data_IF_467414883967
#
_entry.id   IF_467414883967
#
_cell.length_a   1.000
_cell.length_b   1.000
_cell.length_c   1.000
_cell.angle_alpha   90.00
_cell.angle_beta   90.00
_cell.angle_gamma   90.00
#
_symmetry.space_group_name_H-M   'P 1'
#
loop_
_entity.id
_entity.type
_entity.pdbx_description
1 polymer ?
#
# COMPACT_ATOMS: atom_id res chain seq x y z
N UNK A 1 -15.68 -19.98 -46.36
CA UNK A 1 -15.34 -20.99 -47.32
C UNK A 1 -15.48 -21.88 -45.70
N UNK A 2 -15.98 -23.28 -45.59
CA UNK A 2 -16.82 -24.13 -46.28
C UNK A 2 -17.86 -24.54 -44.79
N UNK A 3 -19.20 -24.56 -44.21
CA UNK A 3 -20.41 -24.49 -44.42
C UNK A 3 -20.62 -26.14 -44.51
N UNK A 4 -21.96 -26.86 -44.63
CA UNK A 4 -22.59 -27.64 -44.37
C UNK A 4 -22.35 -28.92 -43.38
N UNK A 5 -23.03 -29.42 -42.81
CA UNK A 5 -25.02 -29.54 -42.49
C UNK A 5 -25.53 -30.80 -42.77
N UNK A 6 -26.65 -31.25 -41.41
CA UNK A 6 -27.75 -31.99 -41.31
C UNK A 6 -26.93 -33.70 -41.20
N UNK A 7 -27.95 -34.16 -40.69
CA UNK A 7 -29.24 -34.50 -40.31
C UNK A 7 -29.65 -36.18 -40.50
N UNK A 8 -30.98 -36.52 -39.62
CA UNK A 8 -31.81 -36.94 -40.17
C UNK A 8 -32.73 -37.59 -38.24
N UNK A 9 -33.83 -37.44 -37.97
CA UNK A 9 -35.03 -37.96 -38.88
C UNK A 9 -35.36 -39.21 -37.75
N UNK A 10 -35.90 -39.45 -37.34
CA UNK A 10 -37.25 -39.72 -37.18
C UNK A 10 -38.34 -40.12 -36.02
N UNK A 11 -40.06 -39.59 -35.91
CA UNK A 11 -41.01 -39.91 -36.34
C UNK A 11 -42.27 -39.17 -36.15
N UNK A 12 -42.87 -38.74 -36.18
CA UNK A 12 -44.52 -38.30 -35.67
C UNK A 12 -45.76 -39.42 -35.05
N UNK A 13 -46.43 -39.14 -34.62
CA UNK A 13 -47.98 -39.28 -34.72
C UNK A 13 -48.10 -38.39 -33.12
N UNK A 14 -48.69 -37.30 -32.95
CA UNK A 14 -49.99 -36.22 -33.29
C UNK A 14 -51.67 -37.51 -32.73
N UNK A 15 -52.05 -36.18 -31.76
CA UNK A 15 -53.63 -36.53 -31.26
C UNK A 15 -53.65 -34.64 -30.50
N UNK A 16 -53.68 -33.17 -31.16
CA UNK A 16 -55.39 -32.68 -31.28
C UNK A 16 -55.93 -32.65 -29.23
N UNK A 17 -55.50 -31.70 -28.97
CA UNK A 17 -56.65 -31.00 -28.57
C UNK A 17 -56.98 -29.58 -28.03
N UNK A 18 -58.10 -28.72 -28.81
CA UNK A 18 -57.97 -27.30 -28.77
C UNK A 18 -58.41 -26.72 -27.48
N UNK A 19 -58.27 -25.90 -27.22
CA UNK A 19 -59.41 -24.87 -26.53
C UNK A 19 -58.21 -23.28 -25.74
N UNK A 20 -58.17 -22.38 -26.96
CA UNK A 20 -58.61 -21.13 -27.25
C UNK A 20 -58.47 -20.35 -25.79
N UNK A 21 -57.82 -19.07 -25.73
CA UNK A 21 -57.61 -18.47 -25.04
C UNK A 21 -58.22 -17.21 -23.96
N UNK A 22 -58.07 -17.00 -23.04
CA UNK A 22 -58.79 -16.27 -22.24
C UNK A 22 -57.91 -14.95 -21.93
N UNK A 23 -59.14 -14.10 -22.79
CA UNK A 23 -59.33 -12.83 -22.57
C UNK A 23 -60.07 -12.24 -21.55
N UNK A 24 -59.39 -11.19 -20.97
CA UNK A 24 -59.59 -10.55 -19.75
C UNK A 24 -61.07 -9.47 -20.11
N UNK A 25 -62.22 -9.70 -19.66
CA UNK A 25 -63.35 -9.38 -20.39
C UNK A 25 -64.11 -8.42 -19.23
N UNK A 26 -64.00 -7.26 -18.83
CA UNK A 26 -64.55 -6.26 -18.07
C UNK A 26 -66.28 -6.52 -17.92
N UNK A 27 -66.33 -7.06 -16.81
CA UNK A 27 -67.96 -7.76 -16.49
C UNK A 27 -68.54 -6.18 -15.60
N UNK A 28 -69.22 -5.64 -16.39
CA UNK A 28 -70.46 -4.50 -15.90
C UNK A 28 -71.67 -5.35 -14.96
N UNK A 29 -71.46 -4.57 -13.84
CA UNK A 29 -72.60 -4.83 -13.03
C UNK A 29 -73.66 -5.08 -13.32
N UNK A 30 -75.07 -6.11 -13.78
CA UNK A 30 -76.25 -5.74 -13.80
C UNK A 30 -76.82 -4.71 -13.13
N UNK A 31 -77.33 -3.34 -13.41
CA UNK A 31 -77.92 -2.38 -12.51
C UNK A 31 -79.41 -2.17 -13.05
N UNK A 32 -80.39 -3.24 -12.20
CA UNK A 32 -81.99 -3.78 -12.27
C UNK A 32 -82.07 -2.63 -11.32
N UNK A 33 -82.85 -1.75 -12.67
CA UNK A 33 -83.90 -0.32 -12.23
C UNK A 33 -84.76 -1.11 -11.88
N UNK A 34 -85.17 -1.02 -10.49
CA UNK A 34 -86.44 -0.55 -9.90
C UNK A 34 -87.43 -0.01 -10.32
N UNK A 35 -88.70 -0.63 -10.73
CA UNK A 35 -89.38 0.22 -10.95
C UNK A 35 -90.66 0.59 -10.05
N UNK A 36 -90.98 1.55 -9.81
CA UNK A 36 -92.07 1.36 -8.10
C UNK A 36 -93.20 1.40 -9.26
N UNK A 37 -94.20 0.29 -9.12
CA UNK A 37 -95.67 0.24 -9.33
C UNK A 37 -96.71 0.69 -8.69
N UNK A 38 -96.89 1.75 -8.35
CA UNK A 38 -98.08 2.39 -7.68
C UNK A 38 -99.60 1.78 -7.62
N UNK A 39 -100.08 0.82 -7.31
CA UNK A 39 -101.28 0.23 -7.53
C UNK A 39 -102.33 0.37 -6.31
N UNK A 40 -103.72 0.16 -5.99
CA UNK A 40 -104.05 -0.12 -5.16
C UNK A 40 -104.97 -0.85 -4.74
N UNK A 41 -103.99 -2.58 -5.00
CA UNK A 41 -104.20 -3.64 -4.48
C UNK A 41 -103.64 -3.98 -3.02
N UNK A 42 -103.83 -5.01 -2.48
CA UNK A 42 -103.02 -5.10 -1.42
C UNK A 42 -101.81 -6.18 -1.83
N UNK A 43 -100.95 -5.86 -1.11
CA UNK A 43 -99.28 -6.44 -1.24
C UNK A 43 -99.00 -7.78 -1.73
N UNK A 44 -99.31 -7.72 -3.34
CA UNK A 44 -98.94 -9.34 -3.37
C UNK A 44 -97.15 -9.97 -2.07
N UNK A 45 -98.11 -11.29 -1.65
CA UNK A 45 -97.67 -12.19 -0.83
C UNK A 45 -95.67 -12.52 -1.47
N UNK A 46 -95.20 -12.56 -2.50
CA UNK A 46 -93.96 -12.48 -2.75
C UNK A 46 -93.62 -11.08 -2.42
N UNK A 47 -93.52 -9.81 -2.71
CA UNK A 47 -93.48 -8.74 -2.01
C UNK A 47 -93.50 -8.86 -0.05
N UNK A 48 -94.41 -9.31 0.27
CA UNK A 48 -94.40 -9.16 1.53
C UNK A 48 -93.06 -9.79 2.25
N UNK A 49 -92.74 -10.74 1.82
CA UNK A 49 -91.40 -11.99 2.27
C UNK A 49 -90.49 -11.24 2.16
N UNK A 50 -90.10 -10.31 0.98
CA UNK A 50 -88.83 -9.62 0.71
C UNK A 50 -88.60 -8.20 2.01
N UNK A 51 -89.63 -7.68 1.98
CA UNK A 51 -89.44 -6.61 2.81
C UNK A 51 -89.38 -6.81 4.65
N UNK A 52 -89.85 -8.35 4.91
CA UNK A 52 -89.61 -8.25 6.26
C UNK A 52 -88.44 -9.28 6.67
N UNK A 53 -87.42 -9.77 5.56
CA UNK A 53 -85.99 -9.96 5.85
C UNK A 53 -85.08 -9.06 6.85
N UNK A 54 -84.72 -9.76 8.16
CA UNK A 54 -83.91 -8.73 9.03
C UNK A 54 -82.49 -8.55 7.87
N UNK A 55 -82.29 -7.12 7.91
CA UNK A 55 -80.64 -6.80 7.04
C UNK A 55 -80.14 -8.06 7.35
N UNK A 56 -79.03 -8.55 6.80
CA UNK A 56 -77.84 -9.05 7.17
C UNK A 56 -77.13 -8.32 8.32
N UNK A 57 -76.62 -8.06 9.38
CA UNK A 57 -76.28 -7.87 10.79
C UNK A 57 -75.12 -8.53 10.10
N UNK A 58 -74.15 -7.36 9.44
CA UNK A 58 -72.95 -7.04 9.59
C UNK A 58 -72.36 -8.28 10.67
N UNK A 59 -71.32 -9.03 10.17
CA UNK A 59 -70.16 -9.63 11.31
C UNK A 59 -69.37 -8.98 12.27
N UNK A 60 -70.13 -9.33 13.55
CA UNK A 60 -69.00 -8.40 14.56
C UNK A 60 -67.82 -8.90 14.59
N UNK A 61 -67.00 -7.76 13.33
CA UNK A 61 -65.21 -8.66 13.89
C UNK A 61 -64.87 -8.28 15.39
N UNK A 62 -65.39 -9.08 15.53
CA UNK A 62 -64.31 -9.46 16.99
C UNK A 62 -62.80 -9.26 17.28
N UNK A 63 -62.07 -8.24 18.42
CA UNK A 63 -60.91 -8.02 18.21
C UNK A 63 -60.18 -9.56 17.88
N UNK A 64 -60.74 -10.55 18.80
CA UNK A 64 -59.68 -11.90 18.03
C UNK A 64 -60.13 -12.26 16.71
N UNK A 65 -60.72 -11.83 15.44
CA UNK A 65 -60.82 -12.24 14.66
C UNK A 65 -59.49 -10.93 13.33
N UNK A 66 -59.23 -9.73 13.88
CA UNK A 66 -58.12 -8.77 13.93
C UNK A 66 -56.85 -9.55 14.24
N UNK A 67 -56.71 -10.40 14.67
CA UNK A 67 -56.10 -11.33 15.68
C UNK A 67 -55.68 -12.42 14.68
N UNK A 68 -54.83 -11.95 13.13
CA UNK A 68 -54.35 -12.99 12.76
C UNK A 68 -53.52 -13.93 13.21
N UNK A 69 -53.89 -14.96 13.13
CA UNK A 69 -52.49 -16.00 13.78
C UNK A 69 -51.37 -15.40 14.01
N UNK A 70 -50.20 -14.50 14.63
CA UNK A 70 -49.17 -13.99 14.35
C UNK A 70 -48.34 -14.84 13.91
N UNK A 71 -48.34 -16.31 13.90
CA UNK A 71 -47.18 -17.30 13.61
C UNK A 71 -47.37 -17.68 12.06
N UNK A 72 -48.11 -16.87 11.16
CA UNK A 72 -48.08 -16.88 9.78
C UNK A 72 -46.84 -16.23 9.22
N UNK A 73 -45.36 -16.41 9.53
CA UNK A 73 -44.74 -16.07 9.16
C UNK A 73 -44.86 -16.31 7.54
N UNK A 74 -44.63 -15.06 7.58
CA UNK A 74 -45.13 -14.99 5.90
C UNK A 74 -43.94 -15.28 5.54
N UNK A 75 -43.64 -15.78 5.18
CA UNK A 75 -41.88 -16.28 4.03
C UNK A 75 -41.37 -15.43 3.38
N UNK A 76 -41.25 -13.99 3.33
CA UNK A 76 -41.09 -13.12 2.88
C UNK A 76 -39.76 -13.15 1.89
N UNK A 77 -40.02 -12.79 0.63
CA UNK A 77 -38.15 -12.46 -0.33
C UNK A 77 -37.72 -11.73 1.17
N UNK A 78 -38.45 -10.83 1.59
CA UNK A 78 -37.49 -9.60 2.18
C UNK A 78 -36.52 -10.62 3.38
N UNK A 79 -37.07 -11.70 4.03
CA UNK A 79 -36.62 -12.59 5.16
C UNK A 79 -35.39 -13.47 5.18
N UNK A 80 -35.87 -14.02 3.61
CA UNK A 80 -34.75 -14.49 3.06
C UNK A 80 -33.69 -13.60 2.90
N UNK A 81 -33.49 -12.65 2.23
CA UNK A 81 -32.36 -11.55 2.27
C UNK A 81 -31.56 -11.25 3.21
N UNK A 82 -32.88 -10.68 4.39
CA UNK A 82 -32.40 -10.26 6.01
C UNK A 82 -31.53 -11.22 6.17
N UNK A 83 -31.90 -12.99 6.42
CA UNK A 83 -31.03 -13.97 6.12
C UNK A 83 -29.76 -14.41 5.72
N UNK A 84 -29.82 -13.67 4.59
CA UNK A 84 -28.45 -13.89 3.43
C UNK A 84 -27.01 -12.99 4.57
N UNK A 85 -28.00 -11.46 4.01
CA UNK A 85 -27.05 -10.33 5.07
C UNK A 85 -26.42 -10.57 6.48
N UNK A 86 -27.17 -11.41 7.04
CA UNK A 86 -27.05 -11.83 8.58
C UNK A 86 -25.65 -12.74 8.26
N UNK A 87 -25.55 -13.94 7.77
CA UNK A 87 -24.62 -14.63 7.66
C UNK A 87 -23.73 -14.15 6.65
N UNK A 88 -23.57 -13.19 5.63
CA UNK A 88 -22.47 -12.57 5.04
C UNK A 88 -21.78 -11.56 6.32
N UNK A 89 -22.84 -10.65 6.78
CA UNK A 89 -22.03 -9.96 8.41
C UNK A 89 -21.08 -10.57 8.79
N UNK A 90 -22.04 -11.81 9.57
CA UNK A 90 -21.26 -12.90 10.17
C UNK A 90 -20.16 -12.84 9.92
N UNK A 91 -19.59 -13.77 8.53
CA UNK A 91 -18.71 -13.95 8.34
C UNK A 91 -17.41 -12.82 7.71
N UNK A 92 -18.17 -11.60 7.59
CA UNK A 92 -17.12 -10.48 7.43
C UNK A 92 -16.85 -10.27 8.78
N UNK A 93 -17.64 -9.95 9.59
CA UNK A 93 -16.75 -9.93 10.83
C UNK A 93 -16.13 -10.74 11.42
N UNK A 94 -16.36 -12.01 11.17
CA UNK A 94 -15.34 -13.27 11.67
C UNK A 94 -13.68 -13.02 10.67
N UNK A 95 -13.94 -12.63 9.41
CA UNK A 95 -12.56 -12.50 9.06
C UNK A 95 -11.91 -11.10 8.88
N UNK A 96 -12.44 -10.18 9.15
CA UNK A 96 -12.05 -8.79 9.48
C UNK A 96 -11.22 -8.87 11.40
N UNK A 97 -11.88 -10.09 12.12
CA UNK A 97 -11.46 -10.19 13.71
C UNK A 97 -9.98 -11.41 13.29
N UNK A 98 -9.87 -11.97 12.14
CA UNK A 98 -9.11 -12.98 11.88
C UNK A 98 -7.55 -12.06 11.30
N UNK A 99 -8.30 -11.19 10.40
CA UNK A 99 -7.31 -9.77 10.12
C UNK A 99 -6.69 -9.38 11.53
N UNK A 100 -7.37 -8.85 12.58
CA UNK A 100 -6.98 -8.06 13.17
C UNK A 100 -5.89 -8.70 13.78
N UNK A 101 -6.68 -10.14 14.75
CA UNK A 101 -5.72 -11.05 15.44
C UNK A 101 -4.15 -11.39 14.94
N UNK A 102 -4.27 -11.49 13.54
CA UNK A 102 -3.03 -11.89 12.76
C UNK A 102 -1.71 -10.22 12.76
N UNK A 103 -2.49 -9.21 12.49
CA UNK A 103 -2.05 -7.76 12.21
C UNK A 103 -0.96 -7.80 14.30
N UNK A 104 -1.80 -7.92 14.92
CA UNK A 104 -1.70 -7.50 16.65
C UNK A 104 -0.38 -9.15 16.99
N UNK A 105 -0.16 -9.98 16.08
CA UNK A 105 0.59 -11.53 16.59
C UNK A 105 2.14 -10.79 15.85
N UNK A 106 1.70 -10.24 14.62
CA UNK A 106 3.17 -9.83 13.86
C UNK A 106 3.74 -8.43 14.50
N UNK A 107 2.71 -7.90 14.93
CA UNK A 107 3.04 -6.54 15.93
C UNK A 107 4.11 -7.00 16.96
N UNK A 108 3.58 -8.28 17.56
CA UNK A 108 4.64 -8.72 18.99
C UNK A 108 5.53 -9.23 18.59
N UNK A 109 5.24 -10.04 17.21
CA UNK A 109 6.51 -11.04 16.64
C UNK A 109 7.50 -9.83 16.52
N UNK A 110 6.83 -9.26 15.64
CA UNK A 110 8.10 -7.69 14.96
C UNK A 110 8.90 -7.41 15.94
N UNK A 111 8.17 -6.76 17.32
CA UNK A 111 8.54 -6.02 18.33
C UNK A 111 9.27 -7.04 19.08
N UNK A 112 9.56 -8.15 19.62
CA UNK A 112 10.37 -9.48 20.04
C UNK A 112 11.24 -9.81 19.30
N UNK A 113 11.42 -10.05 17.67
CA UNK A 113 12.74 -10.12 17.21
C UNK A 113 13.60 -8.57 16.49
N UNK A 114 13.03 -7.47 16.90
CA UNK A 114 14.00 -6.18 16.73
C UNK A 114 14.65 -6.09 18.09
N UNK A 115 14.32 -6.53 19.32
CA UNK A 115 14.87 -6.29 20.56
C UNK A 115 15.59 -7.16 20.68
N UNK A 116 15.55 -8.18 19.82
CA UNK A 116 16.70 -9.71 19.70
C UNK A 116 17.66 -9.11 19.35
N UNK A 117 17.48 -8.67 18.04
CA UNK A 117 18.54 -7.65 17.22
C UNK A 117 19.68 -7.21 17.80
N UNK A 118 18.58 -5.97 18.47
CA UNK A 118 19.08 -4.53 19.32
C UNK A 118 20.15 -5.15 20.21
N UNK A 119 19.75 -6.55 21.03
CA UNK A 119 20.54 -6.65 21.97
C UNK A 119 21.98 -7.75 21.59
N UNK A 120 21.92 -8.29 20.42
CA UNK A 120 23.00 -8.90 19.21
C UNK A 120 23.43 -7.55 19.02
N UNK A 121 23.27 -6.46 17.89
CA UNK A 121 24.05 -5.72 18.13
C UNK A 121 24.43 -4.77 19.18
N UNK A 122 23.87 -4.45 20.30
CA UNK A 122 24.75 -3.78 21.18
C UNK A 122 25.59 -4.51 21.95
N UNK A 123 25.51 -5.90 21.79
CA UNK A 123 26.90 -7.06 22.18
C UNK A 123 27.94 -6.66 21.09
N UNK A 124 27.83 -6.97 20.15
CA UNK A 124 28.45 -6.47 18.76
C UNK A 124 29.38 -5.52 19.08
N UNK A 125 28.63 -4.05 18.81
CA UNK A 125 29.16 -2.67 19.16
C UNK A 125 29.78 -2.51 20.48
N UNK A 126 29.68 -2.98 21.34
CA UNK A 126 30.27 -3.10 22.90
C UNK A 126 31.89 -3.52 23.00
N UNK A 127 31.63 -5.07 22.22
CA UNK A 127 32.79 -5.76 21.80
C UNK A 127 33.66 -5.14 20.70
N UNK A 128 33.43 -4.72 19.71
CA UNK A 128 33.95 -4.16 18.62
C UNK A 128 35.16 -2.77 19.10
N UNK A 129 33.98 -1.80 20.62
CA UNK A 129 34.71 -0.62 20.67
C UNK A 129 36.03 -1.12 21.65
N UNK A 130 35.60 -2.17 22.77
CA UNK A 130 36.78 -2.68 23.61
C UNK A 130 38.08 -3.28 22.34
N UNK A 131 37.73 -3.60 20.64
CA UNK A 131 38.63 -3.81 20.21
C UNK A 131 38.38 -5.76 20.19
N UNK A 132 38.30 -6.50 19.28
CA UNK A 132 38.35 -7.65 19.22
C UNK A 132 39.32 -8.47 18.10
N UNK A 133 39.59 -9.73 18.27
CA UNK A 133 40.21 -10.49 16.98
C UNK A 133 39.63 -10.30 15.91
N UNK A 134 40.23 -10.12 14.69
CA UNK A 134 39.65 -9.53 13.65
C UNK A 134 39.57 -11.69 13.31
N UNK A 135 37.78 -11.87 12.82
CA UNK A 135 37.11 -12.70 12.43
C UNK A 135 36.39 -13.54 13.58
N UNK A 136 36.33 -12.71 15.11
CA UNK A 136 36.05 -13.82 16.33
C UNK A 136 35.10 -14.03 15.89
N UNK A 137 34.90 -15.61 15.95
CA UNK A 137 33.49 -16.97 15.71
C UNK A 137 32.72 -16.35 16.90
N UNK A 138 32.62 -15.95 18.06
CA UNK A 138 31.65 -15.46 18.66
C UNK A 138 30.74 -14.61 18.06
N UNK A 139 31.15 -13.15 17.68
CA UNK A 139 30.80 -11.77 16.91
C UNK A 139 30.16 -12.74 15.68
N UNK A 140 30.66 -13.61 14.90
CA UNK A 140 30.32 -14.15 13.91
C UNK A 140 28.92 -14.69 14.22
N UNK A 141 28.97 -15.31 14.73
CA UNK A 141 27.59 -16.38 15.25
C UNK A 141 26.52 -14.89 16.20
N UNK A 142 26.84 -14.00 16.57
CA UNK A 142 26.01 -12.84 16.95
C UNK A 142 25.37 -11.90 15.31
N UNK A 143 26.32 -11.79 14.71
CA UNK A 143 25.84 -11.27 13.63
C UNK A 143 25.35 -12.41 12.62
N UNK A 144 24.82 -13.79 12.59
CA UNK A 144 24.36 -14.50 11.98
C UNK A 144 23.60 -14.63 12.49
N UNK A 145 22.70 -14.54 13.85
CA UNK A 145 21.74 -14.59 14.51
C UNK A 145 21.03 -12.66 14.11
N UNK A 146 21.45 -11.90 14.33
CA UNK A 146 21.33 -10.56 14.02
C UNK A 146 20.77 -10.80 12.13
N UNK A 147 21.59 -11.67 11.15
CA UNK A 147 20.85 -11.72 9.67
C UNK A 147 19.57 -12.44 9.94
N UNK A 148 19.40 -13.33 10.71
CA UNK A 148 18.85 -14.17 10.79
C UNK A 148 17.06 -13.18 11.14
N UNK A 149 17.38 -12.48 12.58
CA UNK A 149 16.79 -11.28 12.72
C UNK A 149 16.06 -10.75 11.51
N UNK A 150 16.63 -10.01 11.32
CA UNK A 150 16.20 -8.82 10.03
C UNK A 150 15.49 -10.09 8.74
N UNK A 151 15.78 -11.36 8.62
CA UNK A 151 15.04 -12.20 7.44
C UNK A 151 13.95 -12.15 7.91
N UNK A 152 13.50 -12.64 9.52
CA UNK A 152 11.93 -12.66 9.60
C UNK A 152 11.41 -11.68 10.02
N UNK A 153 11.67 -10.08 9.87
CA UNK A 153 11.18 -9.03 9.77
C UNK A 153 11.01 -8.76 8.30
N UNK A 154 11.66 -9.15 7.68
CA UNK A 154 11.27 -8.89 6.17
C UNK A 154 10.68 -10.17 6.10
N UNK A 155 10.09 -11.40 6.24
CA UNK A 155 9.47 -12.04 6.16
C UNK A 155 7.84 -11.59 6.82
N UNK A 156 7.86 -11.29 7.55
CA UNK A 156 6.73 -10.25 8.32
C UNK A 156 6.13 -9.08 7.42
N UNK A 157 6.96 -8.17 6.93
CA UNK A 157 7.24 -7.42 5.90
C UNK A 157 6.15 -8.10 4.71
N UNK A 158 6.35 -9.17 3.91
CA UNK A 158 5.50 -10.25 3.24
C UNK A 158 4.57 -10.49 3.90
N UNK A 159 3.83 -10.44 5.17
CA UNK A 159 3.11 -11.28 5.76
C UNK A 159 1.81 -9.79 5.68
N UNK A 160 1.87 -8.45 6.55
CA UNK A 160 1.81 -7.32 6.35
C UNK A 160 1.41 -6.90 4.80
N UNK A 161 2.49 -6.96 3.61
CA UNK A 161 1.36 -6.64 2.27
C UNK A 161 0.18 -8.00 2.12
N UNK A 162 0.41 -9.25 2.43
CA UNK A 162 -0.99 -10.59 2.27
C UNK A 162 -1.93 -9.20 3.05
N UNK A 163 -1.98 -8.97 4.24
CA UNK A 163 -2.94 -8.08 4.92
C UNK A 163 -3.62 -7.42 4.61
N UNK A 164 -2.52 -6.21 3.55
CA UNK A 164 -3.20 -5.52 3.09
C UNK A 164 -3.87 -5.57 1.88
N UNK A 165 -3.86 -6.95 1.44
CA UNK A 165 -4.40 -7.55 -0.12
C UNK A 165 -5.61 -7.97 0.82
N UNK A 166 -5.46 -8.77 1.83
CA UNK A 166 -6.71 -9.23 2.69
C UNK A 166 -7.77 -7.75 2.92
N UNK A 167 -7.65 -6.82 3.88
CA UNK A 167 -8.35 -5.94 4.39
C UNK A 167 -8.82 -5.43 2.71
N UNK A 168 -8.22 -5.35 1.53
CA UNK A 168 -8.48 -4.75 0.70
C UNK A 168 -9.61 -5.68 0.04
N UNK A 169 -9.64 -6.81 0.00
CA UNK A 169 -10.70 -8.24 -0.45
C UNK A 169 -12.11 -7.54 0.54
N UNK A 170 -11.77 -7.87 2.25
CA UNK A 170 -13.28 -7.19 3.24
C UNK A 170 -13.40 -5.70 2.95
N UNK A 171 -13.15 -5.01 2.53
CA UNK A 171 -13.41 -3.43 2.03
C UNK A 171 -14.73 -3.55 1.35
N UNK A 172 -14.50 -4.39 -0.11
CA UNK A 172 -14.89 -4.48 -1.18
C UNK A 172 -16.05 -5.24 -0.90
N UNK A 173 -16.13 -6.12 0.35
CA UNK A 173 -17.14 -7.63 0.76
C UNK A 173 -17.87 -6.37 1.65
N UNK A 174 -17.33 -5.54 2.32
CA UNK A 174 -18.34 -4.53 2.55
C UNK A 174 -18.52 -3.56 2.31
N UNK A 175 -18.72 -2.77 1.27
CA UNK A 175 -19.00 -1.86 0.03
C UNK A 175 -20.02 -2.79 -0.57
N UNK A 176 -20.13 -3.89 -1.12
CA UNK A 176 -20.98 -4.72 -1.41
C UNK A 176 -22.16 -5.01 -0.16
N UNK A 177 -22.09 -5.17 0.91
CA UNK A 177 -22.91 -5.43 1.37
C UNK A 177 -24.11 -4.19 2.17
N UNK A 178 -23.28 -2.89 2.09
CA UNK A 178 -23.96 -1.90 2.78
C UNK A 178 -25.03 -1.86 0.90
N UNK A 179 -24.46 -1.86 -0.23
CA UNK A 179 -25.17 -1.63 -1.60
C UNK A 179 -26.25 -2.57 -1.31
N UNK A 180 -26.74 -3.94 -1.08
CA UNK A 180 -27.08 -4.75 -0.99
C UNK A 180 -28.37 -4.76 0.35
N UNK A 181 -27.63 -4.49 1.61
CA UNK A 181 -29.03 -4.05 2.57
C UNK A 181 -29.51 -2.72 1.96
N UNK A 182 -28.92 -1.45 1.02
CA UNK A 182 -30.00 -0.33 1.27
C UNK A 182 -30.81 -0.99 -0.14
N UNK A 183 -30.39 -1.84 -0.93
CA UNK A 183 -31.26 -2.46 -2.13
C UNK A 183 -32.48 -3.21 -1.28
N UNK A 184 -32.38 -4.00 -0.55
CA UNK A 184 -33.26 -4.40 0.61
C UNK A 184 -34.46 -3.92 0.89
N UNK A 185 -34.40 -2.46 1.04
CA UNK A 185 -34.88 -1.46 1.85
C UNK A 185 -36.30 -1.30 0.38
N UNK A 186 -35.78 -1.19 -0.70
CA UNK A 186 -36.77 -1.15 -1.63
C UNK A 186 -37.63 -2.53 -2.45
N UNK A 187 -37.57 -3.45 -0.99
CA UNK A 187 -38.11 -4.50 -1.62
C UNK A 187 -39.54 -4.23 -0.78
N UNK A 188 -40.56 -4.88 -1.87
CA UNK A 188 -42.16 -4.56 -1.53
C UNK A 188 -42.45 -5.77 -0.52
N UNK A 189 -43.27 -4.79 0.21
CA UNK A 189 -43.75 -5.89 1.32
C UNK A 189 -43.10 -6.13 2.65
N UNK A 190 -42.00 -5.62 2.80
CA UNK A 190 -41.49 -5.68 3.99
C UNK A 190 -42.41 -4.76 5.51
N UNK A 191 -42.22 -5.77 6.32
CA UNK A 191 -42.82 -5.23 7.65
C UNK A 191 -42.04 -4.30 8.21
N UNK A 192 -42.36 -3.60 9.16
CA UNK A 192 -41.55 -2.39 10.17
C UNK A 192 -40.49 -3.30 10.85
N UNK A 193 -40.92 -4.62 11.55
CA UNK A 193 -40.17 -5.22 12.21
C UNK A 193 -38.92 -5.56 11.22
N UNK A 194 -39.20 -6.03 9.87
CA UNK A 194 -37.83 -5.79 9.16
C UNK A 194 -37.05 -5.06 8.95
N UNK A 195 -37.62 -3.98 8.38
CA UNK A 195 -36.98 -2.84 8.08
C UNK A 195 -36.12 -2.06 9.68
N UNK A 196 -36.62 -2.48 10.93
CA UNK A 196 -35.91 -1.99 12.09
C UNK A 196 -34.27 -3.09 11.79
N UNK A 197 -34.71 -4.32 11.75
CA UNK A 197 -33.62 -5.35 11.03
C UNK A 197 -32.57 -5.07 10.82
N UNK A 198 -32.73 -4.45 9.38
CA UNK A 198 -31.75 -3.91 8.73
C UNK A 198 -31.27 -3.05 8.51
N UNK A 199 -31.94 -1.83 9.56
CA UNK A 199 -31.45 -0.86 10.21
C UNK A 199 -29.84 -1.54 10.91
N UNK A 200 -30.25 -1.87 12.03
CA UNK A 200 -29.60 -2.63 12.76
C UNK A 200 -28.35 -3.27 11.97
N UNK A 201 -28.52 -4.51 11.20
CA UNK A 201 -27.82 -4.46 10.09
C UNK A 201 -26.73 -3.28 9.09
N UNK A 202 -27.49 -2.53 8.35
CA UNK A 202 -26.76 -1.56 8.31
C UNK A 202 -25.66 -0.62 9.20
N UNK A 203 -25.99 -0.84 10.16
CA UNK A 203 -25.36 0.11 11.18
C UNK A 203 -23.88 -0.47 11.83
N UNK A 204 -23.99 -2.56 12.16
CA UNK A 204 -23.04 -2.73 12.08
C UNK A 204 -21.95 -3.37 11.07
N UNK A 205 -22.61 -2.58 9.28
CA UNK A 205 -21.51 -2.64 8.23
C UNK A 205 -20.67 -1.57 8.20
N UNK A 206 -21.81 -0.44 8.77
CA UNK A 206 -20.72 0.65 8.53
C UNK A 206 -19.83 0.99 10.18
N UNK A 207 -19.85 0.46 11.09
CA UNK A 207 -18.99 0.38 12.67
C UNK A 207 -17.67 -0.82 11.77
N UNK A 208 -18.14 -1.74 10.68
CA UNK A 208 -17.37 -2.60 10.79
C UNK A 208 -16.46 -1.86 9.32
N UNK A 209 -16.48 -0.79 8.32
CA UNK A 209 -15.96 -0.30 7.58
C UNK A 209 -14.69 0.48 8.12
N UNK A 210 -15.36 1.69 9.60
CA UNK A 210 -14.88 2.27 10.38
C UNK A 210 -13.58 1.24 10.57
N UNK A 211 -13.76 0.19 11.31
CA UNK A 211 -12.72 -0.86 11.39
C UNK A 211 -11.75 -1.10 10.47
N UNK A 212 -12.51 -1.63 9.39
CA UNK A 212 -11.40 -1.74 8.18
C UNK A 212 -10.74 -0.89 7.61
N UNK A 213 -11.11 0.45 7.75
CA UNK A 213 -10.19 1.60 7.42
C UNK A 213 -9.20 2.13 8.14
N UNK A 214 -9.27 1.48 9.39
CA UNK A 214 -8.21 1.69 10.49
C UNK A 214 -7.50 0.71 10.00
N UNK A 215 -8.07 -0.32 9.96
CA UNK A 215 -6.71 -1.42 9.67
C UNK A 215 -6.27 -0.94 8.52
N UNK A 216 -6.59 -0.70 7.34
CA UNK A 216 -5.79 -0.76 6.48
C UNK A 216 -4.96 0.68 6.45
N UNK A 217 -4.99 1.52 7.32
CA UNK A 217 -3.91 2.74 7.83
C UNK A 217 -3.14 2.24 8.52
N UNK A 218 -3.37 1.34 9.34
CA UNK A 218 -2.19 0.70 10.99
C UNK A 218 -1.11 0.29 10.23
N UNK A 219 -1.84 -1.15 8.84
CA UNK A 219 -1.28 -1.89 8.09
C UNK A 219 -0.02 -1.49 7.03
N UNK A 220 -0.87 -0.15 6.30
CA UNK A 220 -0.23 0.73 5.40
C UNK A 220 1.12 1.20 6.21
N UNK A 221 0.77 2.16 7.69
CA UNK A 221 2.12 2.63 8.36
C UNK A 221 2.89 1.41 8.66
N UNK A 222 2.86 0.49 9.07
CA UNK A 222 3.43 -0.66 9.83
C UNK A 222 4.26 -1.02 8.49
N UNK A 223 3.81 -1.41 7.37
CA UNK A 223 4.46 -1.61 6.26
C UNK A 223 5.47 -0.70 5.84
N UNK A 224 5.21 0.67 5.74
CA UNK A 224 6.26 1.71 5.37
C UNK A 224 7.13 2.27 6.61
N UNK A 225 6.83 1.83 7.88
CA UNK A 225 7.88 1.79 8.72
C UNK A 225 8.32 0.46 8.91
N UNK A 226 8.40 -1.06 8.75
CA UNK A 226 9.18 -1.62 8.68
C UNK A 226 9.77 -1.99 6.97
N UNK A 227 9.55 -1.17 6.09
CA UNK A 227 10.53 -1.31 4.90
C UNK A 227 11.53 -0.46 5.25
N UNK A 228 11.48 1.06 5.72
CA UNK A 228 12.14 1.90 6.30
C UNK A 228 13.40 1.13 7.28
N UNK A 229 13.00 0.71 8.46
CA UNK A 229 13.46 -0.05 9.38
C UNK A 229 14.89 -1.09 8.87
N UNK A 230 14.09 -2.03 8.03
CA UNK A 230 14.76 -2.99 7.20
C UNK A 230 15.77 -2.23 6.33
N UNK A 231 15.46 -1.25 5.46
CA UNK A 231 16.73 -1.18 4.77
C UNK A 231 17.58 -0.24 5.32
N UNK A 232 17.34 0.47 6.39
CA UNK A 232 18.35 1.21 7.27
C UNK A 232 19.15 -0.08 7.98
N UNK A 233 18.71 -0.90 8.55
CA UNK A 233 19.45 -2.00 9.20
C UNK A 233 20.41 -3.34 8.83
N UNK A 234 20.03 -3.32 7.19
CA UNK A 234 21.11 -3.91 6.25
C UNK A 234 21.86 -3.33 5.79
N UNK A 235 22.13 -1.71 5.41
CA UNK A 235 23.17 -0.84 5.46
C UNK A 235 24.09 -1.25 6.94
N UNK A 236 23.73 -0.87 8.07
CA UNK A 236 23.87 -1.19 9.52
C UNK A 236 24.90 -2.09 9.22
N UNK A 237 24.04 -3.55 9.37
CA UNK A 237 24.40 -5.12 9.45
C UNK A 237 25.86 -5.32 8.29
N UNK A 238 25.70 -4.52 7.19
CA UNK A 238 26.99 -4.61 6.08
C UNK A 238 27.97 -4.05 6.96
N UNK A 239 27.80 -2.70 7.44
CA UNK A 239 28.69 -1.89 8.25
C UNK A 239 29.62 -2.90 9.47
N UNK A 240 28.86 -3.12 10.25
CA UNK A 240 29.16 -4.12 11.00
C UNK A 240 29.88 -5.46 10.79
N UNK A 241 29.15 -6.08 9.77
CA UNK A 241 30.11 -7.12 9.50
C UNK A 241 31.55 -7.07 8.73
N UNK A 242 32.08 -6.23 8.03
CA UNK A 242 33.44 -5.57 7.38
C UNK A 242 33.99 -5.04 9.23
N UNK A 243 33.36 -4.75 10.22
CA UNK A 243 34.04 -4.23 11.29
C UNK A 243 34.27 -5.48 12.47
N UNK A 244 33.66 -6.40 11.86
CA UNK A 244 33.93 -7.93 12.81
C UNK A 244 35.17 -8.42 12.20
N UNK A 245 34.94 -8.44 10.88
CA UNK A 245 35.77 -8.90 9.84
C UNK A 245 37.30 -8.52 10.39
N UNK A 246 37.41 -7.06 10.24
CA UNK A 246 38.60 -6.57 10.84
C UNK A 246 38.89 -6.31 12.21
N UNK A 247 38.22 -6.68 13.07
CA UNK A 247 38.13 -6.44 14.59
C UNK A 247 37.94 -5.40 15.47
N UNK A 248 37.55 -4.19 14.44
CA UNK A 248 37.76 -2.99 15.19
C UNK A 248 36.73 -2.23 14.21
N UNK A 249 35.68 -1.36 15.07
CA UNK A 249 34.34 -0.37 14.58
C UNK A 249 34.89 0.56 13.79
N UNK A 250 35.88 1.18 13.84
CA UNK A 250 36.59 2.33 13.30
C UNK A 250 38.11 1.65 12.45
N UNK A 251 37.95 0.81 12.32
CA UNK A 251 39.26 0.60 11.47
C UNK A 251 40.63 0.71 11.94
N UNK A 252 41.51 0.28 12.36
CA UNK A 252 42.98 0.84 12.28
C UNK A 252 43.61 1.26 10.91
N UNK A 253 42.30 1.77 9.77
CA UNK A 253 42.66 2.45 8.83
C UNK A 253 42.64 4.05 9.33
N UNK A 254 42.14 4.70 10.53
CA UNK A 254 42.61 5.70 10.99
C UNK A 254 43.92 6.39 11.69
N UNK A 255 44.06 5.09 12.56
CA UNK A 255 45.22 4.76 13.83
C UNK A 255 46.36 4.17 13.04
N UNK A 256 46.36 3.65 11.89
CA UNK A 256 47.38 3.11 11.23
C UNK A 256 47.48 3.13 9.85
N UNK A 257 46.77 4.14 9.41
CA UNK A 257 47.16 5.31 8.23
C UNK A 257 48.19 6.16 9.24
N UNK A 258 48.99 6.61 9.24
CA UNK A 258 49.56 7.82 9.92
C UNK A 258 48.68 9.02 9.14
N UNK A 259 47.94 9.77 9.11
CA UNK A 259 47.98 10.95 9.03
C UNK A 259 49.27 11.68 8.79
N UNK A 260 50.49 10.45 8.25
CA UNK A 260 51.12 11.07 7.56
C UNK A 260 50.76 12.67 6.72
N UNK A 261 50.93 14.00 7.25
CA UNK A 261 50.80 15.05 6.78
C UNK A 261 51.28 14.46 4.95
N UNK A 262 50.45 14.85 4.03
CA UNK A 262 50.84 14.70 2.93
C UNK A 262 51.71 16.21 3.00
N UNK A 263 52.62 16.01 2.77
CA UNK A 263 53.95 16.89 1.98
C UNK A 263 52.82 17.99 1.93
N UNK A 264 52.60 18.96 2.39
CA UNK A 264 52.02 20.31 1.20
C UNK A 264 52.77 20.19 0.01
N UNK A 265 51.86 19.61 -1.09
CA UNK A 265 52.33 19.41 -2.36
C UNK A 265 51.83 21.20 -2.84
N UNK A 266 52.94 22.05 -3.01
CA UNK A 266 53.11 23.11 -3.45
C UNK A 266 52.21 23.57 -4.81
N UNK A 267 51.32 22.29 -5.57
CA UNK A 267 50.57 22.88 -6.02
C UNK A 267 49.07 23.52 -5.57
N UNK A 268 48.69 22.99 -3.82
CA UNK A 268 47.47 23.93 -2.93
C UNK A 268 47.64 25.20 -2.96
N UNK A 269 49.10 25.31 -2.82
CA UNK A 269 49.59 26.95 -2.11
C UNK A 269 49.29 27.77 -3.47
N UNK A 270 49.54 27.08 -4.86
CA UNK A 270 49.61 28.12 -6.15
C UNK A 270 47.86 28.50 -6.35
N UNK A 271 46.63 27.35 -5.48
CA UNK A 271 45.43 27.98 -5.75
C UNK A 271 44.94 29.24 -5.45
N UNK A 272 45.40 29.46 -4.45
CA UNK A 272 44.58 30.28 -3.92
C UNK A 272 44.81 32.19 -4.43
N UNK A 273 45.74 32.31 -5.51
CA UNK A 273 46.09 33.24 -5.96
C UNK A 273 46.03 33.65 -7.46
N UNK A 274 44.76 32.35 -8.01
CA UNK A 274 44.58 32.28 -10.00
C UNK A 274 44.02 33.25 -10.33
N UNK A 275 44.03 34.50 -10.80
CA UNK A 275 43.27 35.57 -11.31
C UNK A 275 42.76 34.90 -12.80
N UNK A 276 41.78 35.00 -13.43
CA UNK A 276 41.34 34.38 -14.75
C UNK A 276 41.92 34.63 -15.69
N UNK A 277 42.92 35.21 -16.28
CA UNK A 277 43.53 35.73 -17.08
C UNK A 277 44.88 35.14 -18.29
N UNK A 278 45.05 33.97 -18.10
CA UNK A 278 46.24 33.46 -18.43
C UNK A 278 46.38 31.97 -19.12
N UNK A 279 47.02 31.39 -19.98
CA UNK A 279 47.64 30.60 -20.32
C UNK A 279 47.74 29.28 -19.81
N UNK A 280 47.78 28.09 -19.93
CA UNK A 280 47.17 26.74 -18.68
C UNK A 280 48.64 26.53 -18.52
N UNK A 281 49.90 26.52 -17.63
CA UNK A 281 50.71 26.38 -17.12
C UNK A 281 50.79 24.91 -15.86
N UNK A 282 51.62 24.85 -15.60
CA UNK A 282 51.94 22.84 -14.88
C UNK A 282 51.19 23.87 -13.02
N UNK A 283 51.44 24.75 -13.07
CA UNK A 283 50.59 25.32 -11.55
C UNK A 283 49.26 25.93 -11.41
N UNK A 284 48.24 25.36 -12.22
CA UNK A 284 47.14 25.53 -12.21
C UNK A 284 46.68 24.39 -13.69
N UNK A 285 46.41 23.03 -12.46
CA UNK A 285 45.55 22.27 -13.04
C UNK A 285 43.93 22.40 -13.23
N UNK A 286 43.74 22.32 -14.36
CA UNK A 286 42.56 22.72 -15.38
C UNK A 286 41.79 21.44 -15.13
N UNK A 287 40.63 22.13 -14.44
CA UNK A 287 39.38 20.39 -14.21
C UNK A 287 38.85 19.89 -15.46
N UNK A 288 39.53 18.59 -15.96
CA UNK A 288 38.64 17.69 -16.85
C UNK A 288 37.74 17.98 -17.03
N UNK A 289 36.73 17.88 -15.70
CA UNK A 289 35.34 17.79 -15.50
C UNK A 289 34.70 18.44 -14.32
N UNK A 290 34.00 19.56 -14.50
CA UNK A 290 33.26 20.11 -13.47
C UNK A 290 31.80 19.90 -13.52
N UNK A 291 31.46 19.37 -12.42
CA UNK A 291 29.76 18.80 -12.34
C UNK A 291 29.40 20.00 -11.29
N UNK A 292 28.31 20.26 -11.35
CA UNK A 292 27.78 21.21 -10.51
C UNK A 292 26.21 20.79 -10.22
N UNK A 293 26.41 20.79 -8.92
CA UNK A 293 25.04 19.91 -8.36
C UNK A 293 24.15 21.23 -8.17
N UNK A 294 23.71 21.96 -9.03
CA UNK A 294 22.66 22.52 -8.84
C UNK A 294 20.84 22.23 -8.29
N UNK A 295 20.86 21.08 -9.44
CA UNK A 295 19.39 20.51 -9.34
C UNK A 295 19.38 19.37 -8.46
N UNK A 296 18.16 18.56 -8.25
CA UNK A 296 18.30 17.02 -7.64
C UNK A 296 17.91 16.27 -9.00
N UNK A 297 18.86 15.39 -9.06
CA UNK A 297 19.23 14.37 -10.08
C UNK A 297 19.59 14.71 -11.08
N UNK A 298 21.05 15.87 -11.41
CA UNK A 298 22.30 16.10 -12.10
C UNK A 298 22.15 14.46 -12.89
N UNK A 299 22.03 14.42 -14.25
CA UNK A 299 22.84 14.06 -15.40
C UNK A 299 24.02 13.90 -15.86
N UNK A 300 24.72 13.89 -14.54
CA UNK A 300 26.25 13.41 -14.91
C UNK A 300 26.81 12.43 -15.38
N UNK A 301 26.30 11.31 -15.12
CA UNK A 301 27.00 9.88 -15.43
C UNK A 301 27.77 9.99 -17.00
N UNK A 302 26.86 10.36 -18.00
CA UNK A 302 27.33 10.07 -19.42
C UNK A 302 28.66 10.77 -19.85
N UNK A 303 28.53 12.11 -19.04
CA UNK A 303 29.21 13.26 -19.98
C UNK A 303 31.19 12.85 -19.19
N UNK A 304 30.70 13.04 -17.72
CA UNK A 304 31.74 12.19 -17.45
C UNK A 304 32.77 10.81 -17.59
N UNK A 305 31.91 9.97 -18.20
CA UNK A 305 32.26 8.88 -18.60
C UNK A 305 33.13 8.99 -19.59
N UNK A 306 32.43 9.79 -20.63
CA UNK A 306 32.79 10.14 -21.73
C UNK A 306 34.24 11.04 -21.76
N UNK A 307 34.09 12.32 -20.88
CA UNK A 307 35.40 12.68 -20.37
C UNK A 307 36.67 11.70 -19.88
N UNK A 308 36.20 10.81 -19.31
CA UNK A 308 37.54 10.03 -18.14
C UNK A 308 38.00 8.93 -19.48
N UNK A 309 37.19 8.58 -20.13
CA UNK A 309 37.62 7.49 -21.22
C UNK A 309 38.57 7.86 -22.22
N UNK A 310 38.03 8.78 -22.77
CA UNK A 310 39.10 9.98 -23.51
C UNK A 310 40.19 10.25 -22.63
N UNK A 311 40.38 10.49 -21.64
CA UNK A 311 41.49 10.85 -21.11
C UNK A 311 42.45 9.48 -20.71
N UNK A 312 42.15 8.10 -20.70
CA UNK A 312 42.19 6.93 -20.46
C UNK A 312 43.00 6.69 -21.29
N UNK A 313 42.37 6.92 -22.73
CA UNK A 313 42.98 6.75 -23.99
C UNK A 313 44.29 7.12 -24.49
N UNK A 314 43.83 8.80 -24.16
CA UNK A 314 45.14 9.17 -24.28
C UNK A 314 46.24 8.96 -23.33
N UNK A 315 46.06 9.14 -21.78
CA UNK A 315 47.02 8.81 -21.00
C UNK A 315 46.75 7.55 -20.00
N UNK A 316 47.48 6.05 -20.73
CA UNK A 316 46.88 4.92 -20.23
C UNK A 316 47.36 4.24 -18.29
N UNK A 317 48.23 5.67 -17.70
CA UNK A 317 48.70 5.55 -16.81
C UNK A 317 48.35 6.40 -15.69
N UNK A 318 47.07 7.17 -16.34
CA UNK A 318 46.17 8.50 -15.93
C UNK A 318 46.18 8.30 -14.13
N UNK A 319 45.91 8.95 -12.97
CA UNK A 319 45.32 9.15 -11.60
C UNK A 319 44.49 10.31 -12.23
N UNK A 320 43.35 9.49 -11.27
CA UNK A 320 42.08 10.81 -11.27
C UNK A 320 41.69 11.16 -9.64
N UNK A 321 42.08 12.73 -9.23
CA UNK A 321 41.80 13.68 -8.29
C UNK A 321 40.03 13.88 -8.10
N UNK A 322 39.34 13.44 -7.37
CA UNK A 322 38.48 14.03 -7.27
C UNK A 322 38.01 14.69 -5.90
N UNK A 323 37.86 15.79 -6.50
CA UNK A 323 37.71 17.24 -5.35
C UNK A 323 36.20 17.88 -5.23
N UNK A 324 35.58 17.54 -4.42
CA UNK A 324 34.73 17.87 -3.78
C UNK A 324 34.86 19.32 -3.38
N UNK A 325 34.09 20.50 -4.21
CA UNK A 325 34.05 22.00 -4.26
C UNK A 325 33.07 22.12 -2.93
N UNK A 326 33.35 23.01 -1.78
CA UNK A 326 32.26 23.37 -1.05
C UNK A 326 32.32 24.86 -1.21
N UNK A 327 31.10 25.18 -1.05
CA UNK A 327 31.16 26.90 -1.16
C UNK A 327 31.48 27.61 0.40
N UNK A 328 32.06 29.14 -0.37
CA UNK A 328 33.08 29.42 1.08
C UNK A 328 32.28 30.55 1.77
N UNK A 329 30.73 31.09 0.84
CA UNK A 329 29.51 32.11 1.08
C UNK A 329 28.62 31.79 1.43
N UNK A 330 28.25 32.21 3.18
CA UNK A 330 26.74 31.50 3.28
C UNK A 330 26.81 31.23 4.77
N UNK A 331 25.45 31.67 5.36
CA UNK A 331 25.46 31.13 6.82
C UNK A 331 26.10 29.57 7.52
N UNK A 332 27.01 29.75 8.82
CA UNK A 332 27.40 28.37 9.04
C UNK A 332 26.41 27.09 8.94
N UNK A 333 25.26 27.51 9.43
CA UNK A 333 24.60 26.22 9.17
C UNK A 333 24.38 25.59 7.58
N UNK A 334 24.23 26.69 6.84
CA UNK A 334 23.86 26.38 5.35
C UNK A 334 25.74 25.49 4.92
N UNK A 335 26.44 26.21 5.02
CA UNK A 335 27.84 25.97 5.04
C UNK A 335 27.94 24.43 5.31
N UNK A 336 27.84 24.07 6.34
CA UNK A 336 27.78 22.55 6.68
C UNK A 336 26.88 21.37 6.27
N UNK A 337 25.73 22.25 5.71
CA UNK A 337 24.80 21.34 5.05
C UNK A 337 25.20 21.39 3.43
N UNK A 338 25.94 22.16 2.91
CA UNK A 338 26.61 22.12 1.62
C UNK A 338 27.74 21.05 1.34
N UNK A 339 28.88 21.32 2.85
CA UNK A 339 29.51 20.38 2.84
C UNK A 339 29.78 18.77 3.01
N UNK A 340 28.33 18.95 3.44
CA UNK A 340 27.90 17.09 3.46
C UNK A 340 27.42 16.70 2.33
N UNK A 341 27.03 17.66 1.91
CA UNK A 341 26.32 17.63 0.38
C UNK A 341 27.44 17.26 -0.83
N UNK A 342 28.33 17.96 -0.81
CA UNK A 342 29.61 17.93 -1.55
C UNK A 342 30.27 16.81 -1.14
N UNK A 343 30.35 16.18 -0.05
CA UNK A 343 31.06 14.76 0.05
C UNK A 343 30.17 13.81 -0.51
N UNK A 344 28.68 13.95 -0.38
CA UNK A 344 28.20 12.77 -0.76
C UNK A 344 27.87 12.68 -2.28
N UNK A 345 27.95 14.18 -2.88
CA UNK A 345 27.98 13.89 -4.57
C UNK A 345 29.15 13.39 -4.96
N UNK A 346 30.20 13.36 -4.46
CA UNK A 346 31.93 13.00 -4.82
C UNK A 346 31.25 11.65 -4.54
N UNK A 347 31.14 11.18 -3.32
CA UNK A 347 30.86 9.78 -3.56
C UNK A 347 29.69 9.25 -4.18
N UNK A 348 29.34 10.16 -5.01
CA UNK A 348 28.05 9.27 -6.20
C UNK A 348 29.01 8.85 -6.97
N UNK A 349 29.60 10.02 -7.38
CA UNK A 349 30.91 10.37 -8.61
C UNK A 349 31.72 9.04 -8.31
N UNK A 350 32.19 8.93 -7.46
CA UNK A 350 32.96 7.97 -7.09
C UNK A 350 32.33 6.80 -7.39
N UNK A 351 31.43 5.93 -6.59
CA UNK A 351 30.53 4.83 -7.27
C UNK A 351 30.47 4.46 -8.60
N UNK A 352 29.69 5.82 -9.21
CA UNK A 352 29.88 5.36 -10.85
C UNK A 352 31.05 5.23 -11.84
N UNK A 353 32.16 5.81 -11.14
CA UNK A 353 33.32 5.67 -11.95
C UNK A 353 33.70 4.27 -11.97
N UNK A 354 33.40 4.12 -10.33
CA UNK A 354 34.09 2.29 -10.38
C UNK A 354 32.47 1.26 -10.56
N UNK A 355 31.75 1.77 -10.95
CA UNK A 355 30.48 0.72 -11.35
C UNK A 355 31.11 0.71 -13.09
N UNK A 356 31.76 1.65 -13.39
CA UNK A 356 31.86 1.66 -15.06
C UNK A 356 33.08 1.17 -15.44
N UNK A 357 33.92 0.25 -14.52
CA UNK A 357 35.29 -0.53 -14.26
C UNK A 357 36.40 0.44 -14.44
N UNK A 358 36.34 1.86 -13.34
CA UNK A 358 37.66 2.43 -13.36
C UNK A 358 37.84 1.68 -12.32
N UNK A 359 39.37 1.39 -12.19
CA UNK A 359 39.91 0.67 -10.77
C UNK A 359 39.95 1.83 -9.54
N UNK A 360 39.51 1.55 -8.44
CA UNK A 360 39.18 2.20 -7.12
C UNK A 360 40.29 2.89 -6.91
N UNK A 361 41.67 2.35 -7.10
CA UNK A 361 43.16 2.28 -7.03
C UNK A 361 43.74 3.47 -7.71
N UNK A 362 42.50 4.23 -8.99
CA UNK A 362 43.09 5.11 -9.96
C UNK A 362 42.84 6.36 -9.10
N UNK A 363 41.58 6.41 -8.54
CA UNK A 363 40.84 7.33 -8.03
C UNK A 363 40.98 7.80 -6.55
N UNK A 364 41.58 9.19 -6.25
CA UNK A 364 41.72 9.98 -4.88
C UNK A 364 40.53 10.54 -4.87
N UNK A 365 40.48 10.79 -3.41
CA UNK A 365 38.94 11.28 -2.61
C UNK A 365 39.77 13.03 -1.88
N UNK A 366 39.62 14.12 -2.65
CA UNK A 366 40.13 15.10 -1.77
C UNK A 366 38.79 16.06 -1.84
N UNK A 367 38.85 17.16 -0.32
CA UNK A 367 38.09 18.42 -0.20
C UNK A 367 38.62 19.48 -0.39
N UNK A 368 38.08 20.63 -1.07
CA UNK A 368 38.43 21.44 -1.57
C UNK A 368 37.57 22.69 -1.24
N UNK A 369 37.83 24.16 -0.32
CA UNK A 369 37.22 25.19 0.04
C UNK A 369 37.34 26.20 -1.62
N UNK A 370 35.91 26.70 -2.01
CA UNK A 370 36.47 27.53 -2.95
C UNK A 370 35.00 29.21 -3.46
N UNK A 371 35.83 30.09 -2.53
CA UNK A 371 34.80 31.52 -2.87
C UNK A 371 34.13 31.30 -4.25
N UNK A 372 34.50 30.99 -5.21
CA UNK A 372 33.81 31.33 -6.64
C UNK A 372 32.32 30.30 -6.70
N UNK A 373 32.37 29.21 -6.08
CA UNK A 373 31.67 28.19 -5.97
C UNK A 373 30.28 28.88 -5.15
N UNK A 374 29.54 28.47 -5.86
CA UNK A 374 28.14 29.02 -5.06
C UNK A 374 27.28 28.16 -4.73
N UNK A 375 27.50 26.86 -4.75
CA UNK A 375 26.37 25.63 -4.73
C UNK A 375 27.89 24.11 -4.56
N UNK A 376 27.20 23.27 -4.47
CA UNK A 376 28.25 22.38 -4.30
C UNK A 376 28.61 21.34 -5.00
N UNK A 377 29.97 21.46 -5.82
CA UNK A 377 30.94 21.12 -7.23
C UNK A 377 31.39 20.20 -6.68
N UNK A 378 31.77 19.38 -8.31
CA UNK A 378 32.80 18.06 -8.06
C UNK A 378 33.40 18.30 -9.43
N UNK A 379 34.93 18.07 -9.05
CA UNK A 379 36.09 18.53 -9.60
C UNK A 379 36.63 17.37 -9.95
N UNK A 380 37.10 16.89 -11.00
CA UNK A 380 37.87 15.68 -11.60
C UNK A 380 39.15 16.68 -12.55
N UNK A 381 40.26 15.95 -11.52
CA UNK A 381 41.77 16.11 -12.00
C UNK A 381 42.37 15.13 -12.66
N UNK A 382 43.00 15.33 -13.71
CA UNK A 382 44.09 14.05 -14.03
C UNK A 382 45.58 14.59 -13.39
N UNK A 383 46.23 13.46 -12.75
CA UNK A 383 47.53 13.35 -11.88
C UNK A 383 48.34 12.68 -13.32
#
# INVERSE_FOLDING_TARGET
>A
MVSFHLSKKTTLKAALLAITGLSLGFGALPVSAKSLVITNRPLPENLQRDIYQPRPVAPIISPQQLLLPQDARYDSLVNQEIAQLRNELSSLQSRVSAISGRLATLQGSGQQTAAAYYANIGTISTQLQTGTTPGNPRLLQQLDQAQANLETLSRNLVDYNGLAVDTSEVASTASYLINEARAAYSLTGALEEDHATLAAIEDSINNITIVIDRLQNNVNDDISRTAAYLAAEQNNLRTLSLAVANGDFYGKALSSRPFSRAPETQLVQQVASSSPAAAPSVGNPKPLVKIRFDKANVNFEEPVYTAVSEAIAQYPNAQFDLVAVEPTVGNAAQLAIESTRARRNAEKVFRTLTQQGIDQNRIDLATSKSPSAKTSEVHIYIR
#
